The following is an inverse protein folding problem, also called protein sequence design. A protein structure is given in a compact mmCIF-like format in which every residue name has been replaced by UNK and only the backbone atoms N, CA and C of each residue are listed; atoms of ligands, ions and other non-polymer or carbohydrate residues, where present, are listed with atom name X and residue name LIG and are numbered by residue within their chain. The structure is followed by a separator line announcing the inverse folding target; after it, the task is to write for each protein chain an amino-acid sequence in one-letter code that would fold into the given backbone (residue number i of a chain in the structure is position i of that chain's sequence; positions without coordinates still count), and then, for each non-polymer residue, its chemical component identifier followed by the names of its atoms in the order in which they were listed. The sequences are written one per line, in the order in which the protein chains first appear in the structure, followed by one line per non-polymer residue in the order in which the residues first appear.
data_IF_733940285719
#
_entry.id   IF_733940285719
#
_cell.length_a   1.000
_cell.length_b   1.000
_cell.length_c   1.000
_cell.angle_alpha   90.00
_cell.angle_beta   90.00
_cell.angle_gamma   90.00
#
_symmetry.space_group_name_H-M   'P 1'
#
loop_
_entity.id
_entity.type
_entity.pdbx_description
1 polymer ?
#
# COMPACT_ATOMS: atom_id res chain seq x y z
N UNK A 1 5.57 -59.67 -7.43
CA UNK A 1 5.35 -59.35 -8.73
C UNK A 1 5.34 -58.19 -9.03
N UNK A 2 6.52 -57.45 -9.72
CA UNK A 2 6.84 -55.94 -9.80
C UNK A 2 5.53 -55.37 -10.80
N UNK A 3 5.06 -54.57 -10.80
CA UNK A 3 4.01 -53.32 -11.18
C UNK A 3 4.83 -52.36 -12.07
N UNK A 4 5.03 -52.41 -13.18
CA UNK A 4 5.71 -51.77 -14.14
C UNK A 4 5.44 -50.01 -14.36
N UNK A 5 6.72 -48.98 -13.96
CA UNK A 5 5.86 -47.74 -13.98
C UNK A 5 5.31 -47.16 -15.29
N UNK A 6 4.51 -46.54 -15.08
CA UNK A 6 3.67 -45.59 -16.42
C UNK A 6 4.65 -44.53 -16.73
N UNK A 7 4.89 -44.47 -17.78
CA UNK A 7 5.59 -43.24 -17.83
C UNK A 7 4.95 -41.52 -18.12
N UNK A 8 4.63 -40.51 -17.25
CA UNK A 8 4.90 -39.64 -17.14
C UNK A 8 4.72 -38.74 -18.85
N UNK A 9 3.98 -38.99 -19.60
CA UNK A 9 3.72 -38.39 -20.71
C UNK A 9 3.28 -37.20 -20.23
N UNK A 10 3.93 -35.66 -21.26
CA UNK A 10 2.63 -34.55 -20.60
C UNK A 10 1.19 -35.00 -20.85
N UNK A 11 0.33 -34.50 -19.95
CA UNK A 11 -1.05 -33.92 -20.04
C UNK A 11 -1.14 -32.74 -20.02
N UNK A 12 -0.85 -32.44 -21.52
CA UNK A 12 -1.91 -31.08 -21.47
C UNK A 12 -3.26 -31.00 -20.82
N UNK A 13 -3.74 -31.04 -19.41
CA UNK A 13 -4.92 -31.07 -19.46
C UNK A 13 -6.19 -30.18 -20.60
N UNK A 14 -7.13 -30.87 -20.90
CA UNK A 14 -8.26 -30.05 -21.77
C UNK A 14 -8.44 -28.87 -21.00
N UNK A 15 -8.65 -28.03 -21.33
CA UNK A 15 -9.24 -26.46 -20.98
C UNK A 15 -10.36 -26.89 -20.91
N UNK A 16 -11.46 -27.21 -19.72
CA UNK A 16 -12.46 -27.14 -19.58
C UNK A 16 -13.55 -26.34 -19.74
N UNK A 17 -14.34 -25.97 -20.60
CA UNK A 17 -14.98 -24.40 -21.30
C UNK A 17 -15.40 -24.41 -19.43
N UNK A 18 -14.94 -22.35 -19.49
CA UNK A 18 -15.02 -21.89 -18.23
C UNK A 18 -16.70 -21.25 -18.06
N UNK A 19 -17.44 -21.64 -17.14
CA UNK A 19 -18.99 -20.93 -16.94
C UNK A 19 -19.28 -19.65 -17.05
N UNK A 20 -20.14 -19.03 -17.39
CA UNK A 20 -20.26 -18.10 -17.35
C UNK A 20 -21.67 -17.18 -16.17
N UNK A 21 -20.98 -16.40 -15.79
CA UNK A 21 -22.14 -15.85 -14.80
C UNK A 21 -23.38 -14.88 -15.80
N UNK A 22 -24.95 -15.31 -15.85
CA UNK A 22 -25.95 -14.44 -16.25
C UNK A 22 -25.77 -13.03 -16.36
N UNK A 23 -25.16 -12.29 -15.39
CA UNK A 23 -24.56 -10.95 -15.37
C UNK A 23 -23.16 -10.94 -14.25
N UNK A 24 -22.58 -9.66 -14.80
CA UNK A 24 -21.03 -9.08 -14.42
C UNK A 24 -21.12 -9.50 -12.99
N UNK A 25 -20.63 -10.75 -12.03
CA UNK A 25 -20.53 -10.51 -10.52
C UNK A 25 -19.52 -9.49 -10.01
N UNK A 26 -19.93 -9.02 -8.70
CA UNK A 26 -19.58 -8.02 -8.10
C UNK A 26 -19.86 -8.85 -6.44
N UNK A 27 -19.00 -8.42 -5.40
CA UNK A 27 -18.45 -8.40 -4.22
C UNK A 27 -18.08 -7.11 -3.82
N UNK A 28 -19.00 -7.08 -2.43
CA UNK A 28 -18.47 -5.80 -1.40
C UNK A 28 -17.82 -6.57 -0.60
N UNK A 29 -16.79 -6.23 0.40
CA UNK A 29 -16.31 -6.84 1.10
C UNK A 29 -15.81 -5.71 2.14
N UNK A 30 -15.34 -6.17 3.62
CA UNK A 30 -15.26 -4.54 4.85
C UNK A 30 -13.79 -4.88 4.83
N UNK A 31 -12.87 -5.77 5.20
CA UNK A 31 -11.67 -6.36 4.96
C UNK A 31 -11.34 -6.68 3.79
N UNK A 32 -10.23 -6.44 2.69
CA UNK A 32 -9.82 -6.32 2.06
C UNK A 32 -9.31 -8.08 1.24
N UNK A 33 -9.21 -8.98 2.34
CA UNK A 33 -8.52 -10.53 2.42
C UNK A 33 -9.85 -10.92 2.24
N UNK A 34 -10.87 -10.55 2.53
CA UNK A 34 -12.43 -11.38 2.66
C UNK A 34 -12.95 -11.57 1.51
N UNK A 35 -12.08 -10.75 -0.24
CA UNK A 35 -12.30 -11.19 -1.26
C UNK A 35 -12.06 -12.69 -1.76
N UNK A 36 -11.07 -13.15 -1.18
CA UNK A 36 -10.14 -14.53 -1.41
C UNK A 36 -11.35 -15.72 -1.39
N UNK A 37 -12.20 -15.61 -0.21
CA UNK A 37 -13.16 -16.69 -0.23
C UNK A 37 -14.22 -16.65 -1.49
N UNK A 38 -14.53 -15.61 -2.33
CA UNK A 38 -15.18 -15.23 -3.64
C UNK A 38 -14.59 -15.70 -4.94
N UNK A 39 -13.01 -15.19 -5.22
CA UNK A 39 -12.70 -15.26 -6.03
C UNK A 39 -12.09 -16.75 -6.05
N UNK A 40 -12.10 -17.76 -4.88
CA UNK A 40 -11.31 -19.27 -4.88
C UNK A 40 -12.72 -20.19 -4.90
N UNK A 41 -13.75 -19.78 -4.75
CA UNK A 41 -15.64 -20.26 -5.51
C UNK A 41 -15.71 -20.07 -6.66
N UNK A 42 -15.11 -19.08 -7.22
CA UNK A 42 -15.27 -18.68 -8.17
C UNK A 42 -14.27 -19.86 -9.67
N UNK A 43 -12.96 -20.03 -9.09
CA UNK A 43 -12.00 -21.17 -9.55
C UNK A 43 -12.78 -21.79 -9.06
N UNK A 44 -12.92 -22.95 -8.40
CA UNK A 44 -13.75 -24.09 -7.80
C UNK A 44 -14.77 -24.25 -8.30
N UNK A 45 -15.51 -23.02 -8.85
CA UNK A 45 -17.31 -23.58 -9.99
C UNK A 45 -16.63 -22.79 -11.47
N UNK A 46 -15.31 -22.95 -11.63
CA UNK A 46 -15.01 -23.16 -13.20
C UNK A 46 -15.79 -21.69 -13.50
N UNK A 47 -16.09 -20.46 -13.06
CA UNK A 47 -16.57 -19.32 -13.88
C UNK A 47 -14.96 -18.56 -13.92
N UNK A 48 -13.85 -18.61 -13.06
CA UNK A 48 -12.16 -18.24 -13.22
C UNK A 48 -11.37 -19.44 -13.97
N UNK A 49 -10.42 -19.46 -14.60
CA UNK A 49 -9.51 -20.66 -15.04
C UNK A 49 -8.38 -20.76 -13.79
N UNK A 50 -8.00 -22.08 -13.75
CA UNK A 50 -7.36 -22.56 -12.38
C UNK A 50 -5.94 -21.58 -11.93
N UNK A 51 -5.66 -20.66 -13.19
CA UNK A 51 -4.15 -20.45 -13.20
C UNK A 51 -4.28 -19.32 -14.38
N UNK A 52 -2.94 -18.66 -13.97
CA UNK A 52 -2.39 -17.41 -15.33
C UNK A 52 -3.77 -16.21 -15.54
N UNK A 53 -4.70 -15.70 -14.33
CA UNK A 53 -5.40 -14.83 -14.17
C UNK A 53 -4.70 -13.12 -13.72
N UNK A 54 -4.81 -12.44 -14.82
CA UNK A 54 -4.69 -11.39 -13.97
C UNK A 54 -5.45 -10.52 -13.46
N UNK A 55 -5.25 -9.71 -12.20
CA UNK A 55 -5.63 -9.33 -11.56
C UNK A 55 -5.28 -7.96 -11.19
N UNK A 56 -6.49 -6.76 -11.51
CA UNK A 56 -6.15 -5.34 -11.61
C UNK A 56 -6.66 -4.58 -10.76
N UNK A 57 -6.09 -4.00 -9.56
CA UNK A 57 -6.03 -3.88 -7.95
C UNK A 57 -5.39 -2.08 -7.94
N UNK A 58 -6.68 -1.24 -7.81
CA UNK A 58 -6.65 -0.06 -7.74
C UNK A 58 -6.75 0.43 -6.40
N UNK A 59 -5.64 0.39 -5.60
CA UNK A 59 -5.26 1.33 -4.40
C UNK A 59 -3.99 2.08 -4.06
N UNK A 60 -3.80 2.55 -2.81
CA UNK A 60 -2.88 3.29 -2.12
C UNK A 60 -1.86 2.48 -1.91
N UNK A 61 -2.34 1.71 -1.51
CA UNK A 61 -1.38 0.09 -0.85
C UNK A 61 -0.94 -0.87 -2.18
N UNK A 62 -0.15 -1.82 -2.30
CA UNK A 62 0.37 -2.71 -2.85
C UNK A 62 -0.87 -4.13 -2.77
N UNK A 63 -0.76 -4.32 -1.27
CA UNK A 63 -0.86 -5.45 -0.25
C UNK A 63 -0.55 -6.88 -1.34
N UNK A 64 0.92 -6.56 -1.08
CA UNK A 64 2.12 -7.65 -2.12
C UNK A 64 2.84 -8.33 -0.51
N UNK A 65 2.39 -8.27 0.41
CA UNK A 65 2.88 -8.43 2.20
C UNK A 65 2.67 -10.03 1.90
N UNK A 66 3.53 -10.70 2.78
CA UNK A 66 3.09 -12.14 3.04
C UNK A 66 3.60 -12.02 4.68
N UNK A 67 2.54 -13.15 5.20
CA UNK A 67 2.75 -13.41 6.39
C UNK A 67 4.10 -13.96 7.18
N UNK A 68 5.14 -13.28 7.59
CA UNK A 68 6.53 -13.70 7.47
C UNK A 68 6.54 -15.20 8.55
N UNK A 69 5.76 -15.79 9.38
CA UNK A 69 5.80 -16.84 9.64
C UNK A 69 4.77 -18.04 9.69
N UNK A 70 3.79 -17.47 8.38
CA UNK A 70 3.26 -18.29 7.44
C UNK A 70 4.26 -19.56 6.99
N UNK A 71 3.87 -20.70 7.28
CA UNK A 71 4.36 -22.30 6.43
C UNK A 71 3.77 -21.90 5.36
N UNK A 72 4.25 -22.24 4.43
CA UNK A 72 4.07 -22.13 3.15
C UNK A 72 2.80 -23.08 2.65
N UNK A 73 2.93 -24.37 3.23
CA UNK A 73 1.56 -25.59 3.05
C UNK A 73 0.42 -24.84 3.19
N UNK A 74 0.08 -23.89 4.56
CA UNK A 74 -0.90 -23.64 4.31
C UNK A 74 -1.60 -22.63 3.51
N UNK A 75 -1.36 -21.96 2.64
CA UNK A 75 -1.81 -21.82 1.28
C UNK A 75 -2.98 -23.06 0.65
N UNK A 76 -2.36 -24.00 0.87
CA UNK A 76 -3.24 -25.25 0.64
C UNK A 76 -4.52 -25.34 0.89
N UNK A 77 -4.57 -24.99 2.39
CA UNK A 77 -5.54 -25.16 3.57
C UNK A 77 -6.29 -24.15 3.74
N UNK A 78 -7.55 -23.81 3.09
CA UNK A 78 -8.49 -22.65 2.97
C UNK A 78 -9.01 -22.19 3.95
N UNK A 79 -8.56 -22.87 5.32
CA UNK A 79 -9.82 -22.50 6.46
C UNK A 79 -8.51 -22.20 7.42
N UNK A 80 -7.42 -22.72 7.22
CA UNK A 80 -6.21 -21.98 8.11
C UNK A 80 -5.71 -20.70 7.27
N UNK A 81 -5.93 -20.91 5.86
CA UNK A 81 -5.40 -19.41 5.02
C UNK A 81 -5.99 -18.62 5.44
N UNK A 82 -7.36 -18.33 5.14
CA UNK A 82 -8.16 -17.05 5.53
C UNK A 82 -8.10 -16.68 6.88
N UNK A 83 -7.39 -17.40 7.84
CA UNK A 83 -7.35 -16.63 9.30
C UNK A 83 -6.36 -15.98 9.40
N UNK A 84 -5.40 -16.95 8.65
CA UNK A 84 -3.78 -15.90 8.95
C UNK A 84 -3.53 -14.46 7.76
N UNK A 85 -4.66 -14.53 6.94
CA UNK A 85 -4.49 -13.28 6.12
C UNK A 85 -5.04 -11.87 6.93
N UNK A 86 -4.34 -10.93 6.41
CA UNK A 86 -4.53 -9.59 7.09
C UNK A 86 -4.62 -8.56 5.37
N UNK A 87 -5.47 -7.42 5.69
CA UNK A 87 -5.89 -6.47 4.37
C UNK A 87 -4.50 -6.31 3.96
N UNK A 88 -3.31 -6.27 4.05
CA UNK A 88 -2.03 -6.06 3.45
C UNK A 88 -1.06 -7.35 2.90
N UNK A 89 -1.35 -8.27 3.48
CA UNK A 89 -0.55 -10.01 3.09
C UNK A 89 -1.03 -10.80 2.29
N UNK A 90 -2.40 -10.60 1.36
CA UNK A 90 -3.68 -11.67 0.94
C UNK A 90 -3.55 -11.99 -0.58
N UNK A 91 -2.47 -11.06 -1.63
CA UNK A 91 -2.52 -11.46 -2.74
C UNK A 91 -1.61 -12.47 -3.03
N UNK A 92 0.23 -12.45 -2.51
CA UNK A 92 0.98 -13.44 -2.22
C UNK A 92 0.62 -14.60 -2.31
N UNK A 93 -0.33 -14.93 -1.19
CA UNK A 93 -0.43 -16.36 -1.34
C UNK A 93 -1.58 -17.12 -2.01
N UNK A 94 -2.25 -16.23 -2.82
CA UNK A 94 -2.96 -16.14 -4.43
C UNK A 94 -1.90 -16.51 -5.72
N UNK A 95 -0.41 -15.52 -5.91
CA UNK A 95 0.48 -16.07 -6.80
C UNK A 95 0.98 -17.37 -6.29
N UNK A 96 1.69 -17.70 -5.04
CA UNK A 96 1.90 -19.04 -4.57
C UNK A 96 1.41 -19.93 -5.01
N UNK A 97 -0.34 -20.48 -4.48
CA UNK A 97 -1.34 -20.76 -5.46
C UNK A 97 -0.84 -21.63 -6.37
N UNK A 98 -0.72 -20.11 -7.70
CA UNK A 98 -0.52 -20.41 -9.02
C UNK A 98 -1.71 -19.88 -9.46
N UNK A 99 -2.18 -19.32 -8.63
CA UNK A 99 -3.59 -18.27 -9.46
C UNK A 99 -3.48 -17.15 -9.91
N UNK A 100 -2.78 -16.66 -9.51
CA UNK A 100 -2.19 -15.13 -10.23
C UNK A 100 -0.51 -15.25 -11.12
N UNK A 101 -0.71 -14.61 -12.07
CA UNK A 101 0.31 -14.63 -13.15
C UNK A 101 0.61 -13.10 -12.95
N UNK A 102 0.02 -12.06 -12.92
CA UNK A 102 0.41 -10.77 -13.54
C UNK A 102 -0.74 -10.12 -12.62
N UNK A 103 -0.02 -9.35 -11.58
CA UNK A 103 -0.46 -7.97 -11.05
C UNK A 103 -0.10 -6.66 -11.75
N UNK A 104 -1.37 -6.05 -11.62
CA UNK A 104 -1.67 -4.62 -12.36
C UNK A 104 -1.79 -3.79 -11.15
N UNK A 105 -1.02 -3.01 -10.26
CA UNK A 105 -0.89 -2.04 -9.32
C UNK A 105 -1.23 -0.39 -9.80
N UNK A 106 -2.50 -0.37 -9.66
CA UNK A 106 -2.86 1.21 -10.11
C UNK A 106 -2.69 1.86 -8.84
N UNK A 107 -1.82 2.62 -8.66
CA UNK A 107 -1.93 3.78 -7.75
C UNK A 107 -2.10 5.46 -7.60
N UNK A 108 -2.17 6.25 -6.93
CA UNK A 108 -2.10 7.62 -6.62
C UNK A 108 -0.98 8.46 -6.38
N UNK A 109 -1.03 9.62 -7.20
CA UNK A 109 0.11 10.04 -6.94
C UNK A 109 0.82 10.08 -5.31
N UNK A 110 0.14 9.79 -4.70
CA UNK A 110 0.76 9.85 -3.34
C UNK A 110 1.25 8.27 -2.26
N UNK A 111 0.91 7.72 -3.19
CA UNK A 111 1.49 5.99 -3.08
C UNK A 111 2.98 5.52 -3.88
N UNK A 112 4.04 5.75 -3.18
CA UNK A 112 5.40 5.41 -3.77
C UNK A 112 5.80 3.95 -3.10
N UNK A 113 5.24 2.97 -2.55
CA UNK A 113 5.53 2.02 -1.95
C UNK A 113 6.96 1.14 -2.77
N UNK A 114 5.93 0.72 -4.00
CA UNK A 114 7.20 0.31 -4.95
C UNK A 114 7.30 1.02 -5.88
N UNK A 115 8.42 1.10 -6.29
CA UNK A 115 8.79 2.46 -8.26
C UNK A 115 7.77 2.25 -9.16
N UNK A 116 7.75 2.01 -10.26
CA UNK A 116 6.83 2.48 -11.11
C UNK A 116 7.53 1.77 -12.16
N UNK A 117 6.74 0.72 -13.20
CA UNK A 117 7.64 0.02 -14.22
C UNK A 117 6.68 -1.45 -14.12
N UNK A 118 7.90 -2.31 -14.79
CA UNK A 118 7.49 -3.69 -14.84
C UNK A 118 8.33 -4.62 -14.00
N UNK A 119 7.96 -5.14 -12.95
CA UNK A 119 9.11 -6.18 -12.44
C UNK A 119 8.41 -7.41 -12.06
N UNK A 120 9.67 -8.18 -12.22
CA UNK A 120 9.67 -10.05 -12.88
C UNK A 120 9.97 -10.53 -11.53
N UNK A 121 9.92 -11.14 -10.84
CA UNK A 121 9.92 -11.85 -10.09
C UNK A 121 9.86 -12.99 -9.63
N UNK A 122 10.27 -14.16 -8.50
CA UNK A 122 10.02 -15.40 -8.28
C UNK A 122 9.25 -15.42 -6.97
N UNK A 123 8.22 -16.36 -7.09
CA UNK A 123 7.07 -16.03 -5.12
C UNK A 123 7.47 -17.93 -5.27
N UNK A 124 7.86 -18.55 -4.25
CA UNK A 124 8.39 -19.56 -3.73
C UNK A 124 8.65 -19.99 -2.39
N UNK A 125 8.41 -21.23 -1.75
CA UNK A 125 8.90 -21.75 -0.87
C UNK A 125 10.43 -21.84 -0.20
N UNK A 126 10.36 -21.01 0.51
CA UNK A 126 12.41 -21.11 1.27
C UNK A 126 12.91 -22.31 2.03
N UNK A 127 13.74 -23.06 1.45
CA UNK A 127 13.92 -24.23 1.97
C UNK A 127 14.53 -24.39 3.31
N UNK A 128 14.51 -22.88 3.96
CA UNK A 128 15.20 -22.91 5.46
C UNK A 128 14.41 -21.94 6.50
N UNK A 129 13.46 -21.65 6.57
CA UNK A 129 12.03 -21.82 7.18
C UNK A 129 11.03 -22.01 6.45
N UNK A 130 10.64 -22.69 5.59
CA UNK A 130 9.40 -23.01 4.65
C UNK A 130 8.27 -22.54 4.36
N UNK A 131 8.45 -21.34 4.95
CA UNK A 131 7.51 -20.12 4.17
C UNK A 131 7.57 -19.16 3.05
N UNK A 132 6.74 -18.90 2.70
CA UNK A 132 6.70 -17.88 1.39
C UNK A 132 7.64 -16.68 1.35
N UNK A 133 8.95 -17.03 0.28
CA UNK A 133 9.52 -15.51 -0.06
C UNK A 133 9.60 -15.37 -1.85
N UNK A 134 10.45 -14.22 -1.78
CA UNK A 134 10.16 -13.82 -2.97
C UNK A 134 11.98 -13.46 -3.61
N UNK A 135 11.89 -13.23 -4.59
CA UNK A 135 13.39 -12.84 -5.02
C UNK A 135 13.51 -11.43 -5.99
N UNK A 136 12.28 -10.53 -5.40
CA UNK A 136 12.20 -9.36 -5.59
C UNK A 136 13.50 -8.15 -4.83
N UNK A 137 14.07 -7.21 -5.36
CA UNK A 137 15.07 -6.85 -5.03
C UNK A 137 14.20 -5.34 -5.00
N UNK A 138 13.11 -5.07 -4.75
CA UNK A 138 12.28 -4.04 -4.38
C UNK A 138 12.19 -3.66 -3.09
N UNK A 139 12.73 -2.40 -2.66
CA UNK A 139 13.23 -1.71 -1.14
C UNK A 139 11.43 -2.58 -0.51
N UNK A 140 10.43 -2.78 -1.14
CA UNK A 140 9.07 -2.95 -0.75
C UNK A 140 8.96 -4.13 0.00
N UNK A 141 10.13 -5.54 -0.30
CA UNK A 141 10.37 -6.74 -0.21
C UNK A 141 11.48 -6.66 1.20
N UNK A 142 12.38 -6.30 0.60
CA UNK A 142 13.79 -5.81 1.21
C UNK A 142 13.46 -5.87 2.96
N UNK A 143 12.61 -4.28 3.15
CA UNK A 143 12.29 -4.36 4.19
C UNK A 143 11.27 -4.96 5.06
N UNK A 144 10.77 -5.75 4.80
CA UNK A 144 10.20 -6.55 5.59
C UNK A 144 10.66 -8.26 5.49
N UNK A 145 11.89 -8.57 5.24
CA UNK A 145 13.39 -9.75 5.14
C UNK A 145 12.48 -10.49 4.71
N UNK A 146 11.93 -10.18 3.10
CA UNK A 146 11.24 -11.08 2.07
C UNK A 146 12.01 -11.28 1.23
N UNK A 147 13.00 -11.20 0.80
CA UNK A 147 14.07 -11.40 0.08
C UNK A 147 14.33 -12.83 0.46
N UNK A 148 14.75 -13.66 -0.79
CA UNK A 148 15.64 -14.79 -0.69
C UNK A 148 16.36 -14.76 -2.17
N UNK A 149 17.43 -15.62 -2.43
CA UNK A 149 18.02 -16.38 -3.91
C UNK A 149 17.41 -16.85 -4.19
N UNK A 150 17.19 -17.03 -5.58
CA UNK A 150 16.50 -18.39 -6.36
C UNK A 150 17.02 -19.36 -6.03
N UNK A 151 18.14 -19.95 -5.61
CA UNK A 151 18.77 -21.30 -5.29
C UNK A 151 17.72 -21.86 -4.13
N UNK A 152 17.30 -20.90 -3.01
CA UNK A 152 17.07 -21.28 -2.16
C UNK A 152 15.14 -21.10 -2.10
N UNK A 153 14.63 -21.01 -3.43
CA UNK A 153 13.04 -21.31 -3.36
C UNK A 153 12.84 -22.33 -3.86
N UNK A 154 12.34 -23.38 -3.55
CA UNK A 154 10.98 -24.25 -4.25
C UNK A 154 9.68 -24.02 -4.77
N UNK A 155 9.23 -24.72 -5.30
CA UNK A 155 7.75 -24.75 -6.01
C UNK A 155 7.24 -23.18 -6.95
N UNK A 156 8.58 -22.36 -7.29
CA UNK A 156 8.74 -21.18 -7.67
C UNK A 156 7.75 -20.72 -8.89
N UNK A 157 6.58 -19.71 -8.61
CA UNK A 157 5.68 -19.12 -9.29
C UNK A 157 6.21 -18.13 -10.26
N UNK A 158 6.91 -17.59 -11.61
CA UNK A 158 6.63 -16.37 -12.01
C UNK A 158 5.78 -15.28 -11.67
N UNK A 159 6.07 -14.35 -11.21
CA UNK A 159 4.90 -12.90 -11.02
C UNK A 159 5.54 -12.04 -11.46
N UNK A 160 4.33 -11.66 -13.10
CA UNK A 160 4.74 -10.13 -13.63
C UNK A 160 3.93 -8.84 -12.62
N UNK A 161 4.56 -8.20 -12.49
CA UNK A 161 3.92 -6.86 -11.68
C UNK A 161 4.19 -5.57 -12.43
N UNK A 162 3.06 -4.87 -13.12
CA UNK A 162 2.99 -3.70 -13.67
C UNK A 162 2.54 -2.85 -12.61
N UNK A 163 3.45 -1.58 -12.10
CA UNK A 163 3.01 -0.70 -10.80
C UNK A 163 2.93 1.04 -12.12
N UNK A 164 1.66 1.29 -11.63
CA UNK A 164 1.15 2.41 -12.67
C UNK A 164 0.42 3.04 -12.02
N UNK A 165 1.17 4.72 -11.59
CA UNK A 165 0.57 5.75 -10.88
C UNK A 165 -0.29 6.34 -11.91
N UNK A 166 -1.57 6.22 -11.73
CA UNK A 166 -2.99 6.93 -11.78
C UNK A 166 -3.13 8.34 -11.44
N UNK A 167 -2.79 8.90 -12.94
CA UNK A 167 -2.36 10.95 -13.02
C UNK A 167 -4.24 11.26 -12.75
N UNK A 168 -4.22 11.90 -11.52
CA UNK A 168 -5.87 12.83 -12.04
C UNK A 168 -6.05 13.18 -13.58
N UNK A 169 -7.30 13.09 -14.03
CA UNK A 169 -7.71 13.92 -14.92
C UNK A 169 -8.12 15.74 -14.67
N UNK A 170 -7.32 15.90 -15.15
CA UNK A 170 -6.86 17.32 -15.71
C UNK A 170 -8.33 17.83 -16.18
N UNK A 171 -9.44 18.09 -16.23
CA UNK A 171 -10.42 18.87 -17.55
C UNK A 171 -9.64 19.89 -18.12
N UNK A 172 -9.71 19.77 -19.28
CA UNK A 172 -9.76 20.76 -20.00
C UNK A 172 -10.55 22.16 -19.85
N UNK A 173 -10.07 23.18 -19.58
CA UNK A 173 -11.37 24.67 -19.46
C UNK A 173 -11.34 24.58 -20.94
N UNK A 174 -12.19 24.25 -21.89
CA UNK A 174 -12.57 24.67 -23.24
C UNK A 174 -13.66 25.42 -22.92
N UNK A 175 -13.30 26.92 -22.78
CA UNK A 175 -14.55 28.05 -22.66
C UNK A 175 -15.67 27.72 -24.15
N UNK A 176 -16.91 27.00 -23.35
CA UNK A 176 -18.01 26.83 -24.19
C UNK A 176 -19.47 27.42 -23.16
N UNK A 177 -18.88 27.85 -22.00
CA UNK A 177 -20.49 28.08 -21.39
C UNK A 177 -21.09 29.35 -21.68
N UNK A 178 -21.81 28.90 -23.14
CA UNK A 178 -23.06 30.14 -23.47
C UNK A 178 -24.39 29.06 -23.23
N UNK A 179 -25.24 29.73 -22.56
CA UNK A 179 -26.43 29.32 -22.75
C UNK A 179 -26.88 27.86 -22.22
N UNK A 180 -26.36 27.70 -20.58
CA UNK A 180 -28.18 27.05 -20.15
C UNK A 180 -28.37 27.35 -18.85
N UNK A 181 -28.87 28.41 -18.36
CA UNK A 181 -29.62 28.47 -17.17
C UNK A 181 -30.09 27.47 -16.69
N UNK A 182 -29.98 26.34 -15.61
CA UNK A 182 -30.65 25.23 -14.94
C UNK A 182 -30.16 25.70 -13.01
N UNK A 183 -31.63 25.88 -12.87
CA UNK A 183 -31.51 26.82 -11.40
C UNK A 183 -31.72 25.21 -11.10
N UNK A 184 -31.41 24.75 -10.01
CA UNK A 184 -31.03 23.25 -9.22
C UNK A 184 -31.06 23.96 -7.52
N UNK A 185 -32.16 24.50 -6.53
CA UNK A 185 -32.35 24.32 -5.52
C UNK A 185 -30.75 23.81 -4.60
N UNK A 186 -30.20 24.90 -3.83
CA UNK A 186 -29.60 23.97 -2.60
C UNK A 186 -30.81 23.82 -2.24
N UNK A 187 -30.29 21.89 -1.23
CA UNK A 187 -30.89 21.49 0.08
C UNK A 187 -31.24 22.30 1.52
N UNK A 188 -31.76 22.55 1.96
CA UNK A 188 -31.62 23.31 3.03
C UNK A 188 -31.87 22.64 4.08
N UNK A 189 -30.80 22.61 5.24
CA UNK A 189 -30.99 21.43 6.01
C UNK A 189 -31.23 22.53 7.76
N UNK A 190 -32.95 22.08 7.71
CA UNK A 190 -33.66 22.51 8.87
C UNK A 190 -32.87 21.61 10.13
N UNK A 191 -32.55 22.51 11.11
CA UNK A 191 -32.22 21.96 12.69
C UNK A 191 -33.13 23.19 13.37
N UNK A 192 -33.48 22.35 14.32
CA UNK A 192 -35.05 23.11 15.13
C UNK A 192 -34.25 23.76 16.46
N UNK A 193 -34.98 24.22 16.65
CA UNK A 193 -34.70 25.43 17.54
C UNK A 193 -34.34 25.01 19.17
N UNK A 194 -33.86 25.94 19.80
CA UNK A 194 -33.65 25.99 21.37
C UNK A 194 -33.31 27.02 21.68
N UNK A 195 -34.23 28.28 22.20
CA UNK A 195 -34.33 29.33 22.92
C UNK A 195 -32.75 29.79 23.26
N UNK A 196 -32.65 31.40 23.49
CA UNK A 196 -32.58 31.65 24.66
C UNK A 196 -32.09 33.53 23.94
N UNK A 197 -33.00 34.38 24.33
CA UNK A 197 -33.37 35.71 24.95
C UNK A 197 -32.08 36.58 24.72
N UNK A 198 -32.62 37.70 24.18
CA UNK A 198 -31.96 39.11 24.69
C UNK A 198 -30.88 39.80 24.04
N UNK A 199 -30.97 40.63 23.30
CA UNK A 199 -31.18 42.18 23.33
C UNK A 199 -30.05 42.54 24.05
N UNK A 200 -29.37 43.45 23.47
CA UNK A 200 -29.61 45.27 23.01
C UNK A 200 -27.91 46.17 23.30
N UNK A 201 -27.31 47.20 22.82
CA UNK A 201 -26.23 48.31 22.66
C UNK A 201 -24.99 47.98 22.26
N UNK A 202 -24.65 48.20 21.41
CA UNK A 202 -24.03 49.52 20.92
C UNK A 202 -23.19 50.38 21.85
N UNK A 203 -21.93 50.43 21.37
CA UNK A 203 -21.20 52.16 21.46
C UNK A 203 -20.00 52.20 20.62
N UNK A 204 -19.70 52.92 20.27
CA UNK A 204 -18.46 53.21 19.39
C UNK A 204 -17.59 53.60 20.57
N UNK A 205 -16.28 53.60 19.36
CA UNK A 205 -14.96 55.13 19.37
C UNK A 205 -13.87 54.05 18.32
N UNK A 206 -13.75 55.03 17.29
CA UNK A 206 -13.07 56.26 16.66
C UNK A 206 -11.53 55.90 16.24
N UNK A 207 -10.42 56.24 15.82
CA UNK A 207 -11.12 57.04 14.92
C UNK A 207 -9.92 56.49 13.42
N UNK A 208 -10.41 56.97 12.23
CA UNK A 208 -10.27 58.34 11.45
C UNK A 208 -8.87 59.07 11.68
N UNK A 209 -8.32 59.01 10.27
CA UNK A 209 -8.45 59.78 9.01
C UNK A 209 -6.96 59.74 8.36
N UNK A 210 -7.45 59.22 7.03
CA UNK A 210 -7.53 59.57 5.44
C UNK A 210 -7.07 61.11 4.87
N UNK A 211 -6.69 61.37 4.26
CA UNK A 211 -7.29 62.16 2.66
C UNK A 211 -5.76 62.19 1.58
N UNK A 212 -5.73 61.66 0.63
CA UNK A 212 -6.60 62.13 -0.60
C UNK A 212 -5.38 63.18 -1.55
N UNK A 213 -5.42 62.55 -3.04
CA UNK A 213 -6.59 62.55 -3.79
C UNK A 213 -5.96 62.67 -5.18
N UNK A 214 -6.43 61.54 -6.33
CA UNK A 214 -6.64 61.69 -7.78
C UNK A 214 -5.90 62.55 -8.80
N UNK A 215 -5.84 62.59 -9.97
CA UNK A 215 -5.92 60.64 -10.81
C UNK A 215 -5.60 61.24 -12.21
N UNK A 216 -5.44 60.51 -13.13
CA UNK A 216 -5.72 60.64 -14.64
C UNK A 216 -4.21 60.01 -15.55
N UNK A 217 -4.44 58.99 -15.99
CA UNK A 217 -4.57 58.87 -17.51
C UNK A 217 -3.42 58.73 -18.36
N UNK A 218 -2.20 57.71 -18.82
CA UNK A 218 -2.44 57.16 -20.04
C UNK A 218 -1.41 56.05 -20.23
N UNK A 219 -2.19 55.46 -21.49
CA UNK A 219 -1.59 54.09 -22.00
C UNK A 219 -0.45 53.72 -22.59
N UNK A 220 0.12 52.71 -22.47
CA UNK A 220 0.80 52.02 -23.40
C UNK A 220 0.64 50.26 -23.20
N UNK A 221 1.09 49.48 -24.46
CA UNK A 221 0.46 48.40 -24.44
C UNK A 221 2.43 47.58 -24.43
N UNK A 222 1.88 45.95 -23.65
CA UNK A 222 2.55 45.66 -24.58
C UNK A 222 4.74 45.05 -24.37
N UNK A 223 5.17 44.22 -23.39
CA UNK A 223 5.87 43.28 -23.95
C UNK A 223 6.23 41.83 -22.99
N UNK A 224 6.04 40.74 -23.27
CA UNK A 224 6.48 39.54 -22.81
C UNK A 224 7.64 39.42 -23.15
N UNK A 225 8.33 38.68 -21.97
CA UNK A 225 9.50 38.15 -21.93
C UNK A 225 9.54 36.82 -21.28
N UNK A 226 10.30 35.88 -21.78
CA UNK A 226 10.52 34.53 -21.75
C UNK A 226 11.50 34.48 -20.88
N UNK A 227 11.49 33.24 -20.05
CA UNK A 227 12.85 32.67 -19.60
C UNK A 227 12.81 31.28 -19.95
N UNK A 228 13.10 30.51 -20.93
CA UNK A 228 13.87 29.35 -21.32
C UNK A 228 15.17 29.46 -19.87
N UNK A 229 15.74 28.72 -19.62
CA UNK A 229 16.34 27.29 -20.49
C UNK A 229 16.39 26.32 -18.99
N UNK A 230 15.62 24.97 -19.25
CA UNK A 230 17.01 23.85 -19.80
C UNK A 230 17.75 22.81 -18.66
N UNK A 231 17.43 21.84 -17.80
CA UNK A 231 18.05 20.83 -19.05
C UNK A 231 17.78 19.54 -17.46
N UNK A 232 17.15 18.54 -17.79
CA UNK A 232 17.59 16.97 -17.66
C UNK A 232 17.73 16.60 -16.48
N UNK A 233 16.98 15.74 -15.80
CA UNK A 233 16.97 14.31 -15.40
C UNK A 233 15.75 13.64 -15.97
N UNK A 234 16.29 12.39 -16.63
CA UNK A 234 15.50 11.62 -17.47
C UNK A 234 14.79 10.50 -16.28
N UNK A 235 13.26 11.23 -15.67
CA UNK A 235 12.71 9.82 -14.86
C UNK A 235 11.62 9.72 -15.80
N UNK A 236 11.92 8.05 -16.24
CA UNK A 236 10.69 7.34 -16.50
C UNK A 236 9.28 7.29 -16.10
N UNK A 237 8.54 8.55 -16.32
CA UNK A 237 7.27 8.53 -15.94
C UNK A 237 6.51 7.50 -17.01
N UNK A 238 6.01 6.26 -16.58
CA UNK A 238 5.34 5.43 -17.38
C UNK A 238 4.07 5.99 -16.96
N UNK A 239 3.90 6.83 -17.98
CA UNK A 239 2.08 7.13 -17.87
C UNK A 239 1.37 6.00 -18.67
N UNK A 240 0.92 4.75 -17.92
CA UNK A 240 0.36 3.99 -19.11
C UNK A 240 -0.84 4.42 -19.40
N UNK A 241 -1.12 4.38 -20.58
CA UNK A 241 -2.73 4.59 -21.46
C UNK A 241 -3.63 3.23 -21.32
N UNK A 242 -5.60 3.90 -21.04
CA UNK A 242 -5.98 3.18 -21.04
C UNK A 242 -5.85 1.23 -21.84
N UNK A 243 -5.89 2.63 -23.37
CA UNK A 243 -4.82 1.26 -24.60
C UNK A 243 -4.21 0.53 -23.86
N UNK A 244 -2.80 0.76 -23.45
CA UNK A 244 -2.01 -0.39 -22.71
C UNK A 244 -2.69 -1.33 -21.68
N UNK A 245 -3.26 -0.82 -20.68
CA UNK A 245 -3.65 -1.73 -20.01
C UNK A 245 -4.81 -2.86 -20.57
N UNK A 246 -5.36 -2.19 -21.31
CA UNK A 246 -6.79 -2.97 -22.12
C UNK A 246 -5.86 -4.18 -23.54
N UNK A 247 -4.76 -3.38 -23.37
CA UNK A 247 -3.80 -4.58 -24.86
C UNK A 247 -3.16 -5.83 -23.75
N UNK A 248 -2.89 -5.76 -22.37
CA UNK A 248 -2.07 -6.20 -21.44
C UNK A 248 -3.45 -7.58 -20.65
N UNK A 249 -4.48 -6.84 -21.04
CA UNK A 249 -5.46 -7.43 -20.39
C UNK A 249 -6.01 -8.73 -21.20
N UNK A 250 -6.06 -8.47 -22.78
CA UNK A 250 -6.44 -9.11 -24.05
C UNK A 250 -5.23 -10.41 -23.83
N UNK A 251 -4.38 -9.93 -23.17
CA UNK A 251 -3.40 -11.59 -23.26
C UNK A 251 -3.57 -12.62 -22.18
N UNK A 252 -4.06 -11.88 -21.13
CA UNK A 252 -4.93 -12.78 -19.83
C UNK A 252 -6.08 -13.52 -20.42
N UNK A 253 -6.00 -14.99 -19.43
CA UNK A 253 -6.97 -15.79 -19.84
C UNK A 253 -8.21 -15.33 -19.26
N UNK A 254 -7.83 -14.81 -17.75
CA UNK A 254 -9.38 -14.29 -17.42
C UNK A 254 -8.27 -12.84 -16.32
N UNK A 255 -9.23 -11.69 -16.01
CA UNK A 255 -8.97 -11.29 -14.86
C UNK A 255 -10.00 -10.52 -14.13
N UNK A 256 -9.57 -9.92 -12.75
CA UNK A 256 -9.90 -9.55 -11.56
C UNK A 256 -9.84 -8.39 -11.62
N UNK A 257 -10.61 -7.76 -11.20
CA UNK A 257 -10.80 -6.31 -11.02
C UNK A 257 -11.35 -5.96 -9.61
N UNK A 258 -10.05 -5.36 -8.69
CA UNK A 258 -10.70 -4.76 -6.99
C UNK A 258 -9.59 -3.53 -7.38
N UNK A 259 -10.71 -3.09 -6.52
CA UNK A 259 -11.28 -1.31 -6.39
C UNK A 259 -11.58 -1.14 -4.78
N UNK A 260 -9.99 -0.68 -4.22
CA UNK A 260 -9.99 -0.17 -2.92
C UNK A 260 -10.31 1.15 -2.31
N UNK A 261 -11.22 1.41 -1.53
CA UNK A 261 -11.56 2.86 -1.56
C UNK A 261 -10.30 3.74 -0.96
N UNK A 262 -9.39 2.95 -0.18
CA UNK A 262 -8.30 4.13 -0.13
C UNK A 262 -7.42 4.72 -1.14
N UNK A 263 -7.58 3.83 -2.29
CA UNK A 263 -7.32 4.40 -3.55
C UNK A 263 -7.96 5.77 -3.77
N UNK A 264 -9.01 6.87 -3.07
CA UNK A 264 -9.34 7.90 -2.70
C UNK A 264 -9.44 8.65 -1.83
N UNK A 265 -8.69 8.03 -1.14
CA UNK A 265 -8.66 8.59 0.41
C UNK A 265 -6.81 8.96 0.83
N UNK A 266 -6.68 9.96 1.40
CA UNK A 266 -5.17 10.46 2.23
C UNK A 266 -5.22 10.38 3.97
N UNK A 267 -6.61 9.97 4.41
CA UNK A 267 -6.58 9.47 5.72
C UNK A 267 -6.11 8.18 5.95
N UNK A 268 -5.17 8.84 6.58
CA UNK A 268 -3.77 7.88 7.23
C UNK A 268 -4.64 8.05 9.14
N UNK A 269 -5.03 7.18 9.49
CA UNK A 269 -6.00 6.31 10.49
C UNK A 269 -4.92 6.56 12.03
N UNK A 270 -3.88 5.84 11.51
CA UNK A 270 -2.82 5.86 12.73
C UNK A 270 -2.16 7.08 13.25
N UNK A 271 -2.35 8.35 11.94
CA UNK A 271 -1.96 9.96 12.30
C UNK A 271 -2.00 10.44 13.54
N UNK A 272 -3.25 9.66 13.97
CA UNK A 272 -4.22 10.74 15.16
C UNK A 272 -3.64 10.08 16.01
N UNK A 273 -2.77 8.75 16.23
CA UNK A 273 -2.62 7.77 17.22
C UNK A 273 -1.25 8.42 17.99
N UNK A 274 0.05 8.85 17.42
CA UNK A 274 0.86 9.37 18.21
C UNK A 274 1.24 10.58 17.76
N UNK A 275 2.03 11.73 18.81
CA UNK A 275 2.09 12.76 18.28
C UNK A 275 3.36 12.88 17.47
N UNK A 276 3.84 13.63 16.95
CA UNK A 276 4.59 14.33 15.99
C UNK A 276 6.33 13.59 16.52
N UNK A 277 6.23 14.16 17.48
CA UNK A 277 7.62 13.67 17.92
C UNK A 277 7.55 12.33 18.63
N UNK A 278 6.87 11.50 18.72
CA UNK A 278 6.64 10.04 19.14
C UNK A 278 6.88 9.68 17.80
N UNK A 279 5.95 9.77 16.45
CA UNK A 279 6.37 9.37 15.22
C UNK A 279 7.82 10.07 14.52
N UNK A 280 8.43 10.90 15.00
CA UNK A 280 9.82 10.58 14.81
C UNK A 280 10.86 9.84 14.99
N UNK A 281 10.44 9.70 16.29
CA UNK A 281 11.36 8.57 17.34
C UNK A 281 10.90 7.21 16.50
N UNK A 282 9.44 6.69 16.05
CA UNK A 282 9.01 5.03 15.64
C UNK A 282 9.86 5.52 14.21
N UNK A 283 10.38 6.38 13.59
CA UNK A 283 10.72 6.16 12.33
C UNK A 283 12.16 6.40 12.22
N UNK A 284 12.93 6.58 13.45
CA UNK A 284 14.18 6.45 14.29
C UNK A 284 14.91 4.88 14.17
N UNK A 285 13.88 4.02 14.97
CA UNK A 285 13.62 2.80 15.39
C UNK A 285 13.74 1.95 14.24
N UNK A 286 12.34 2.33 13.28
CA UNK A 286 12.11 1.32 12.34
C UNK A 286 12.80 1.76 10.95
N UNK A 287 13.43 3.09 11.01
CA UNK A 287 14.29 3.12 9.70
C UNK A 287 15.24 1.92 8.95
N UNK A 288 14.76 1.49 7.84
CA UNK A 288 15.56 0.68 6.87
C UNK A 288 16.72 1.25 6.13
N UNK A 289 17.71 0.99 6.26
CA UNK A 289 18.51 1.71 5.40
C UNK A 289 18.87 1.02 4.14
N UNK A 290 18.23 1.50 3.43
CA UNK A 290 18.30 1.44 1.59
C UNK A 290 19.58 0.92 1.31
N UNK A 291 19.80 -0.20 0.75
CA UNK A 291 21.03 -0.50 -0.06
C UNK A 291 21.15 -0.10 -1.17
N UNK A 292 22.14 0.34 -1.51
CA UNK A 292 22.89 0.82 -2.62
C UNK A 292 22.72 0.27 -4.17
N UNK A 293 22.75 1.69 -4.82
CA UNK A 293 22.32 0.85 -6.66
C UNK A 293 23.16 -0.16 -7.51
N UNK A 294 23.99 -0.51 -6.80
CA UNK A 294 24.94 -1.51 -7.03
C UNK A 294 25.28 -2.60 -6.34
N UNK A 295 24.21 -3.22 -6.11
CA UNK A 295 24.54 -4.38 -4.95
C UNK A 295 24.45 -5.85 -5.77
N UNK A 296 25.65 -6.39 -4.82
CA UNK A 296 25.46 -8.04 -4.89
C UNK A 296 24.49 -8.53 -4.24
N UNK A 297 24.36 -10.19 -5.03
CA UNK A 297 23.64 -11.10 -4.57
C UNK A 297 24.11 -11.48 -2.66
N UNK A 298 25.64 -11.12 -2.34
CA UNK A 298 26.07 -11.18 -1.15
C UNK A 298 25.55 -9.78 -0.65
N UNK A 299 25.78 -8.70 -0.55
CA UNK A 299 25.07 -7.08 -0.27
C UNK A 299 23.62 -7.01 -0.21
N UNK A 300 23.01 -7.96 -0.79
CA UNK A 300 21.58 -8.54 -0.55
C UNK A 300 20.82 -9.04 0.63
N UNK A 301 21.16 -10.18 0.36
CA UNK A 301 21.21 -11.35 1.64
C UNK A 301 21.69 -10.35 2.71
N UNK A 302 22.95 -9.91 3.07
CA UNK A 302 23.60 -8.99 4.60
C UNK A 302 22.65 -8.34 5.14
N UNK A 303 22.09 -7.34 3.89
CA UNK A 303 20.89 -6.18 3.80
C UNK A 303 19.45 -6.83 4.68
N UNK A 304 19.35 -7.70 3.96
CA UNK A 304 17.80 -8.17 4.45
C UNK A 304 17.91 -9.13 6.01
N UNK A 305 19.12 -9.67 6.25
CA UNK A 305 19.55 -10.56 7.44
C UNK A 305 19.86 -9.66 8.72
N UNK A 306 20.59 -8.18 8.09
CA UNK A 306 20.67 -7.01 9.04
C UNK A 306 18.98 -6.67 9.36
N UNK A 307 18.34 -6.62 8.35
CA UNK A 307 16.75 -6.29 8.69
C UNK A 307 16.17 -7.40 9.32
N UNK A 308 16.24 -8.72 9.24
CA UNK A 308 15.60 -9.06 10.11
C UNK A 308 15.39 -9.36 11.65
N UNK A 309 16.68 -9.15 11.87
CA UNK A 309 17.13 -8.88 13.46
C UNK A 309 16.86 -7.64 14.02
N UNK A 310 17.00 -6.81 13.31
CA UNK A 310 16.58 -5.88 13.58
C UNK A 310 15.07 -5.70 13.88
N UNK A 311 14.00 -6.27 13.04
CA UNK A 311 12.67 -6.02 13.33
C UNK A 311 12.52 -7.26 14.68
N UNK A 312 13.36 -8.48 14.71
CA UNK A 312 13.03 -9.36 15.62
C UNK A 312 13.31 -8.72 16.92
N UNK A 313 14.57 -8.28 16.79
CA UNK A 313 15.23 -7.34 18.44
C UNK A 313 14.10 -6.00 18.57
N UNK A 314 13.16 -5.77 17.80
CA UNK A 314 12.04 -4.36 17.65
C UNK A 314 10.68 -5.14 18.50
N UNK A 315 10.36 -6.69 17.97
CA UNK A 315 9.28 -7.16 18.11
C UNK A 315 9.66 -8.41 20.06
N UNK A 316 10.72 -8.70 20.16
CA UNK A 316 10.87 -8.67 21.46
C UNK A 316 11.59 -7.77 22.27
N UNK A 317 11.48 -6.31 22.18
CA UNK A 317 11.51 -5.20 22.94
C UNK A 317 10.04 -4.89 23.15
N UNK A 318 9.24 -4.78 22.87
CA UNK A 318 7.44 -4.26 22.51
C UNK A 318 7.27 -5.40 22.86
N UNK A 319 7.50 -6.54 22.70
CA UNK A 319 6.53 -7.66 23.66
C UNK A 319 7.29 -7.75 25.44
N UNK A 320 8.47 -7.69 25.13
CA UNK A 320 8.69 -7.22 26.90
C UNK A 320 8.31 -6.44 27.75
N UNK A 321 8.11 -5.10 26.25
CA UNK A 321 6.93 -3.67 27.66
C UNK A 321 5.79 -4.19 27.44
N UNK A 322 5.30 -5.24 26.88
CA UNK A 322 3.52 -5.70 27.02
C UNK A 322 3.55 -6.15 28.48
N UNK A 323 4.92 -6.96 29.14
CA UNK A 323 5.11 -7.32 30.25
C UNK A 323 5.41 -6.91 31.48
N UNK A 324 6.52 -5.86 31.00
CA UNK A 324 6.77 -4.63 32.20
C UNK A 324 7.56 -3.56 30.95
N UNK A 325 7.07 -2.16 32.10
CA UNK A 325 7.99 -0.93 30.81
C UNK A 325 8.70 -0.39 32.18
N UNK A 326 9.67 -1.12 33.16
CA UNK A 326 10.42 -0.68 34.23
C UNK A 326 11.79 -0.09 33.58
N UNK A 327 12.66 0.92 34.42
CA UNK A 327 13.62 1.07 33.84
C UNK A 327 14.67 -0.10 34.08
N UNK A 328 15.09 -0.95 34.04
CA UNK A 328 15.53 -1.97 34.12
C UNK A 328 15.52 -2.47 32.89
N UNK A 329 14.35 -2.78 32.57
CA UNK A 329 13.85 -3.32 31.12
C UNK A 329 13.78 -2.65 29.80
N UNK A 330 13.37 -1.36 29.87
CA UNK A 330 13.99 -0.17 28.92
C UNK A 330 15.02 0.16 29.01
N UNK A 331 16.07 0.03 29.94
CA UNK A 331 17.59 0.46 29.47
C UNK A 331 18.27 -0.89 29.19
N UNK A 332 18.02 -2.06 29.78
CA UNK A 332 18.54 -3.44 28.42
C UNK A 332 18.36 -2.77 27.06
N UNK A 333 16.84 -2.94 26.63
CA UNK A 333 16.63 -2.63 25.31
C UNK A 333 17.37 -1.73 24.62
N UNK A 334 17.56 -0.30 25.08
CA UNK A 334 18.45 0.80 24.75
C UNK A 334 19.73 0.45 25.05
N UNK A 335 20.22 -0.38 25.37
CA UNK A 335 21.82 -0.49 25.29
C UNK A 335 21.94 -1.72 23.93
N UNK A 336 21.39 -1.62 23.35
CA UNK A 336 21.15 -2.16 21.60
C UNK A 336 21.58 -0.78 20.46
N UNK A 337 22.90 -1.29 19.81
CA UNK A 337 22.74 -0.59 18.97
C UNK A 337 21.42 -0.27 17.93
N UNK A 338 21.09 1.31 17.88
CA UNK A 338 19.60 1.42 16.95
C UNK A 338 18.83 1.60 17.95
N UNK A 339 18.43 1.24 19.21
CA UNK A 339 17.40 0.89 20.15
C UNK A 339 17.47 2.38 21.25
N UNK A 340 18.40 3.38 20.63
CA UNK A 340 18.79 4.47 22.18
C UNK A 340 17.33 5.10 22.19
N UNK A 341 16.77 5.47 21.30
CA UNK A 341 15.76 5.93 20.79
C UNK A 341 14.22 5.61 21.76
N UNK A 342 14.27 4.01 21.96
CA UNK A 342 13.20 3.45 23.11
C UNK A 342 12.80 3.99 24.21
N UNK A 343 14.22 4.90 25.09
CA UNK A 343 14.17 5.15 25.79
C UNK A 343 12.91 6.64 26.16
N UNK A 344 13.17 7.48 25.05
CA UNK A 344 12.49 8.54 24.71
C UNK A 344 11.09 8.53 24.68
N UNK A 345 11.11 7.64 23.45
CA UNK A 345 9.82 6.49 22.91
C UNK A 345 8.73 6.08 24.25
N UNK A 346 9.24 5.72 25.09
CA UNK A 346 8.78 5.12 26.13
C UNK A 346 8.24 6.48 27.38
N UNK A 347 9.06 7.34 27.53
CA UNK A 347 8.96 7.86 28.43
C UNK A 347 7.83 9.40 27.68
N UNK A 348 7.44 9.54 26.84
CA UNK A 348 7.00 10.37 25.79
C UNK A 348 5.05 9.45 26.68
N UNK A 349 4.98 8.65 25.86
CA UNK A 349 3.90 7.55 26.05
C UNK A 349 3.35 7.96 27.29
N UNK A 350 3.86 6.85 28.24
CA UNK A 350 3.77 7.37 30.16
C UNK A 350 3.61 8.37 30.61
N UNK A 351 3.82 9.27 30.08
CA UNK A 351 3.28 10.89 30.23
C UNK A 351 2.16 11.10 29.75
N UNK A 352 1.84 10.76 28.58
CA UNK A 352 0.21 11.06 27.90
C UNK A 352 -0.71 9.76 28.08
N UNK A 353 -0.30 8.71 28.77
CA UNK A 353 -1.26 7.56 28.75
C UNK A 353 -0.94 6.62 30.07
N UNK A 354 -1.97 7.15 30.67
CA UNK A 354 -2.01 6.18 32.28
C UNK A 354 -1.16 4.37 32.33
N UNK A 355 -1.73 4.23 31.13
CA UNK A 355 -1.48 2.64 30.87
C UNK A 355 -1.33 2.82 29.26
N UNK A 356 0.24 2.82 28.75
CA UNK A 356 0.59 2.57 27.51
C UNK A 356 0.34 1.51 26.84
N UNK A 357 0.05 1.31 25.36
CA UNK A 357 -0.45 0.07 24.70
C UNK A 357 0.79 0.41 24.18
N UNK A 358 1.55 -1.02 23.80
CA UNK A 358 2.85 -1.18 23.41
C UNK A 358 2.18 -2.81 22.22
N UNK A 359 1.09 -2.90 22.09
CA UNK A 359 0.71 -3.81 20.97
C UNK A 359 1.55 -3.36 19.63
N UNK A 360 2.59 -4.22 18.80
CA UNK A 360 2.60 -4.46 17.86
C UNK A 360 1.90 -3.79 16.50
N UNK A 361 0.57 -4.91 16.30
CA UNK A 361 -0.09 -4.35 15.73
C UNK A 361 -0.13 -2.72 15.37
N UNK A 362 -0.32 -2.53 16.32
CA UNK A 362 -0.31 -0.55 15.85
C UNK A 362 0.48 -0.24 15.49
N UNK A 363 1.25 -0.34 15.62
CA UNK A 363 3.03 0.16 15.26
C UNK A 363 3.22 -0.72 14.21
N UNK A 364 3.09 -1.47 13.61
CA UNK A 364 3.21 -2.34 12.07
C UNK A 364 2.47 -1.53 11.18
N UNK A 365 1.05 -1.82 11.83
CA UNK A 365 0.40 -0.98 10.22
C UNK A 365 0.61 0.61 9.98
N UNK A 366 1.18 1.28 11.22
CA UNK A 366 1.34 2.33 11.22
C UNK A 366 3.05 2.64 10.17
N UNK A 367 4.12 1.37 10.38
CA UNK A 367 5.28 1.60 9.29
C UNK A 367 4.34 1.16 8.01
N UNK A 368 3.88 0.33 7.81
CA UNK A 368 3.22 -0.23 6.53
C UNK A 368 3.14 0.86 5.77
N UNK A 369 2.34 2.20 6.20
CA UNK A 369 1.80 3.67 5.61
C UNK A 369 2.86 4.56 5.49
N UNK A 370 3.49 4.64 5.98
CA UNK A 370 4.33 5.78 6.17
C UNK A 370 6.18 5.72 5.60
N UNK A 371 6.67 4.81 5.89
CA UNK A 371 8.00 4.73 5.26
C UNK A 371 7.94 4.41 3.89
N UNK A 372 7.03 4.08 3.30
CA UNK A 372 6.79 3.00 1.84
C UNK A 372 5.84 4.82 1.15
N UNK A 373 5.26 5.23 1.45
CA UNK A 373 4.65 6.44 0.96
C UNK A 373 5.90 7.98 0.98
#
# INVERSE_FOLDING_TARGET
MLRRGKSMGDAVGERGRLRRYPKLPVWVVEDHQEVLPYIYRAIGSKHLPASNISFVHFDSHPDLLIPVNMPADTVFDKETLFGELSIENWIMPAVYAGHFSHVLWLHPTWAQQIREGKHHFLVGRDTSTTTIRVTSTDHYFLSDGLYVTEDQLENQKPLQLDVIMVKPYKPCNNQEEKDAVSSAKKPKLALEDAENTASTKCDSYSEGLEKDTVTERRDQTCLEQSCSCSSESQECQTTVSTGEILEILKKGDAFILDIDLDFFSVKNPFKEMFTQEEYKILQELYQFKKPGTNLTEEDLVDCVDTRIHQLEDLEAAFADLCDGDDEETIQKWASNPGMESLIPLVQSLKKRMEVPDYEMESVNELFFLNEKT
#
